data_IF_792243080180
#
_entry.id   IF_792243080180
#
_cell.length_a   1.000
_cell.length_b   1.000
_cell.length_c   1.000
_cell.angle_alpha   90.00
_cell.angle_beta   90.00
_cell.angle_gamma   90.00
#
_symmetry.space_group_name_H-M   'P 1'
#
loop_
_entity.id
_entity.type
_entity.pdbx_description
1 polymer ?
#
# COMPACT_ATOMS: atom_id res chain seq x y z
N UNK A 1 3.05 17.82 -2.86
CA UNK A 1 2.64 18.86 -1.85
C UNK A 1 1.66 18.41 -1.45
N UNK A 2 1.76 19.20 -0.59
CA UNK A 2 0.09 19.13 -0.12
C UNK A 2 -1.06 19.97 -0.93
N UNK A 3 -0.43 20.52 -1.73
CA UNK A 3 -1.41 21.44 -2.74
C UNK A 3 -2.40 20.02 -3.43
N UNK A 4 -1.34 19.04 -3.84
CA UNK A 4 -1.34 17.62 -4.95
C UNK A 4 -2.40 16.62 -3.51
N UNK A 5 -1.97 16.89 -2.70
CA UNK A 5 -2.56 16.13 -1.77
C UNK A 5 -4.53 16.45 -1.45
N UNK A 6 -4.62 17.94 -0.87
CA UNK A 6 -6.14 18.74 -1.66
C UNK A 6 -6.55 18.01 -1.99
N UNK A 7 -6.24 18.43 -3.49
CA UNK A 7 -6.76 18.44 -4.61
C UNK A 7 -7.26 16.63 -5.34
N UNK A 8 -6.45 15.89 -4.41
CA UNK A 8 -6.91 14.27 -4.46
C UNK A 8 -7.99 13.78 -3.39
N UNK A 9 -7.90 14.67 -2.45
CA UNK A 9 -9.42 14.43 -1.37
C UNK A 9 -10.32 15.54 -1.36
N UNK A 10 -10.38 16.31 -2.52
CA UNK A 10 -11.10 17.31 -3.31
C UNK A 10 -11.88 16.53 -4.05
N UNK A 11 -11.00 16.13 -5.64
CA UNK A 11 -11.58 15.18 -6.15
C UNK A 11 -12.67 13.95 -5.97
N UNK A 12 -11.94 12.87 -4.19
CA UNK A 12 -12.71 11.98 -4.21
C UNK A 12 -13.89 12.65 -3.74
N UNK A 13 -14.14 13.80 -3.02
CA UNK A 13 -15.68 14.36 -2.55
C UNK A 13 -16.69 14.35 -3.62
N UNK A 14 -16.05 14.63 -4.95
CA UNK A 14 -16.64 15.35 -6.27
C UNK A 14 -17.84 13.75 -6.33
N UNK A 15 -17.32 12.88 -6.82
CA UNK A 15 -17.45 11.66 -7.39
C UNK A 15 -17.95 10.47 -6.65
N UNK A 16 -17.80 10.42 -5.11
CA UNK A 16 -17.98 9.15 -4.45
C UNK A 16 -18.98 9.34 -3.20
N UNK A 17 -19.57 8.10 -2.74
CA UNK A 17 -20.22 8.05 -2.02
C UNK A 17 -20.32 8.97 -0.48
N UNK A 18 -20.78 9.39 0.21
CA UNK A 18 -20.70 9.99 1.43
C UNK A 18 -19.67 9.67 2.61
N UNK A 19 -19.96 8.42 2.62
CA UNK A 19 -19.60 7.24 3.63
C UNK A 19 -17.79 7.13 2.75
N UNK A 20 -17.38 7.14 1.80
CA UNK A 20 -15.82 7.49 1.01
C UNK A 20 -15.08 9.00 1.28
N UNK A 21 -16.25 9.61 1.35
CA UNK A 21 -15.94 11.35 1.82
C UNK A 21 -15.55 11.74 2.45
N UNK A 22 -16.24 11.20 3.88
CA UNK A 22 -16.24 10.97 5.25
C UNK A 22 -15.18 10.64 6.06
N UNK A 23 -14.66 9.23 5.32
CA UNK A 23 -13.15 8.94 5.67
C UNK A 23 -12.08 9.87 4.93
N UNK A 24 -12.30 9.84 3.47
CA UNK A 24 -11.18 10.61 3.13
C UNK A 24 -10.87 11.58 3.54
N UNK A 25 -11.71 12.89 4.15
CA UNK A 25 -11.25 13.87 5.03
C UNK A 25 -10.51 13.90 5.93
N UNK A 26 -10.78 12.42 6.94
CA UNK A 26 -9.87 12.31 8.22
C UNK A 26 -8.06 11.53 7.47
N UNK A 27 -8.17 12.00 6.10
CA UNK A 27 -6.53 11.49 5.68
C UNK A 27 -5.56 12.95 6.32
N UNK A 28 -6.61 14.14 6.28
CA UNK A 28 -5.75 15.74 6.56
C UNK A 28 -5.72 16.14 7.72
N UNK A 29 -6.15 14.91 8.74
CA UNK A 29 -6.15 15.09 10.51
C UNK A 29 -4.53 15.40 11.07
N UNK A 30 -4.29 16.38 11.63
CA UNK A 30 -3.13 16.47 12.21
C UNK A 30 -2.63 15.19 12.87
N UNK A 31 -3.58 14.45 13.42
CA UNK A 31 -3.48 13.53 14.51
C UNK A 31 -3.36 12.21 13.42
N UNK A 32 -2.22 11.25 13.79
CA UNK A 32 -1.56 10.46 12.90
C UNK A 32 -2.40 9.30 12.93
N UNK A 33 -3.45 9.48 14.11
CA UNK A 33 -4.31 8.00 14.56
C UNK A 33 -5.54 8.39 13.96
N UNK A 34 -5.94 9.93 13.31
CA UNK A 34 -7.33 9.68 12.91
C UNK A 34 -6.71 9.59 11.33
N UNK A 35 -5.88 9.59 10.93
CA UNK A 35 -5.41 9.51 9.41
C UNK A 35 -5.38 8.03 9.14
N UNK A 36 -4.78 7.06 10.15
CA UNK A 36 -4.58 5.90 10.27
C UNK A 36 -6.02 5.10 10.10
N UNK A 37 -7.05 5.51 11.26
CA UNK A 37 -8.75 5.80 10.88
C UNK A 37 -9.28 5.82 9.54
N UNK A 38 -8.84 7.15 8.77
CA UNK A 38 -9.46 7.29 7.85
C UNK A 38 -8.41 5.99 6.61
N UNK A 39 -7.21 5.73 6.42
CA UNK A 39 -7.35 4.86 5.70
C UNK A 39 -8.06 3.12 6.07
N UNK A 40 -8.02 2.74 7.07
CA UNK A 40 -9.12 1.83 7.79
C UNK A 40 -10.58 1.92 7.25
N UNK A 41 -10.40 2.62 7.12
CA UNK A 41 -11.70 3.23 6.82
C UNK A 41 -12.39 3.21 5.33
N UNK A 42 -11.65 3.73 4.34
CA UNK A 42 -11.25 3.93 3.50
C UNK A 42 -10.97 2.26 2.65
N UNK A 43 -10.55 1.42 3.53
CA UNK A 43 -10.45 -0.15 2.83
C UNK A 43 -11.80 -0.83 3.28
N UNK A 44 -12.50 -0.26 3.69
CA UNK A 44 -13.87 -0.96 4.12
C UNK A 44 -15.19 -0.37 3.23
N UNK A 45 -15.03 0.94 2.68
CA UNK A 45 -16.31 1.80 2.41
C UNK A 45 -15.83 2.37 0.83
N UNK A 46 -14.61 2.13 0.46
CA UNK A 46 -14.31 2.60 -0.91
C UNK A 46 -14.04 1.10 -2.12
N UNK A 47 -14.40 1.56 -3.10
CA UNK A 47 -14.52 0.14 -4.13
C UNK A 47 -13.24 0.15 -4.88
N UNK A 48 -13.18 -0.75 -4.64
CA UNK A 48 -11.82 -1.56 -5.45
C UNK A 48 -11.60 -0.87 -6.69
N UNK A 49 -10.65 -0.29 -6.82
CA UNK A 49 -9.76 0.33 -8.54
C UNK A 49 -10.44 1.86 -8.22
N UNK A 50 -11.35 2.14 -7.38
CA UNK A 50 -11.49 3.86 -7.14
C UNK A 50 -10.28 4.63 -7.40
N UNK A 51 -10.02 5.35 -8.48
CA UNK A 51 -8.74 6.26 -8.96
C UNK A 51 -8.82 7.37 -7.81
N UNK A 52 -9.68 8.56 -7.44
CA UNK A 52 -9.26 9.02 -6.31
C UNK A 52 -9.29 8.56 -5.00
N UNK A 53 -10.02 7.64 -4.36
CA UNK A 53 -9.61 7.16 -3.43
C UNK A 53 -7.76 6.74 -3.23
N UNK A 54 -7.54 5.72 -4.23
CA UNK A 54 -6.26 5.30 -4.65
C UNK A 54 -4.77 6.71 -4.74
N UNK A 55 -5.56 7.51 -5.08
CA UNK A 55 -4.47 8.72 -5.52
C UNK A 55 -4.00 9.36 -4.49
N UNK A 56 -5.66 9.77 -3.15
CA UNK A 56 -5.48 10.42 -1.97
C UNK A 56 -4.57 9.35 -0.99
N UNK A 57 -4.83 8.14 -1.15
CA UNK A 57 -4.00 7.03 -0.50
C UNK A 57 -2.59 6.90 -0.11
N UNK A 58 -2.21 7.02 -2.14
CA UNK A 58 -0.97 6.89 -1.75
C UNK A 58 0.14 8.22 -1.51
N UNK A 59 -0.84 9.41 -1.43
CA UNK A 59 0.13 10.45 -0.66
C UNK A 59 0.75 9.88 1.03
N UNK A 60 0.01 8.73 1.71
CA UNK A 60 0.19 8.52 2.84
C UNK A 60 1.43 7.64 2.83
N UNK A 61 1.80 6.86 1.66
CA UNK A 61 3.42 5.95 1.70
C UNK A 61 3.96 7.31 2.20
N UNK A 62 4.12 8.45 1.86
CA UNK A 62 4.71 9.32 2.34
C UNK A 62 5.18 9.97 4.25
N UNK A 63 4.35 9.56 4.68
CA UNK A 63 3.62 10.32 5.85
C UNK A 63 4.40 10.03 7.28
N UNK A 64 4.82 11.12 8.03
CA UNK A 64 5.38 11.15 9.02
C UNK A 64 5.28 9.86 10.16
N UNK A 65 4.37 9.28 10.07
CA UNK A 65 4.04 8.38 10.76
C UNK A 65 3.96 6.84 10.24
N UNK A 66 4.86 6.32 11.05
CA UNK A 66 4.99 4.65 10.28
C UNK A 66 3.61 3.95 10.40
N UNK A 67 2.74 4.11 11.14
CA UNK A 67 1.25 3.67 11.35
C UNK A 67 0.50 3.84 10.32
N UNK A 68 0.56 5.21 9.75
CA UNK A 68 -0.07 5.85 8.68
C UNK A 68 0.59 5.68 7.33
N UNK A 69 1.74 5.13 7.23
CA UNK A 69 2.53 4.59 5.86
C UNK A 69 1.86 3.18 5.74
N UNK A 70 2.32 2.49 6.83
CA UNK A 70 1.76 0.89 7.02
C UNK A 70 0.35 0.56 6.66
N UNK A 71 -0.31 1.40 7.38
CA UNK A 71 -1.86 1.32 6.73
C UNK A 71 -2.30 1.41 5.65
N UNK A 72 -1.34 2.88 4.93
CA UNK A 72 -1.42 2.73 3.50
C UNK A 72 -1.05 1.97 2.27
N UNK A 73 0.07 1.15 2.61
CA UNK A 73 0.55 0.30 2.18
C UNK A 73 -0.80 -0.98 2.27
N UNK A 74 -0.99 -1.32 3.56
CA UNK A 74 -2.25 -2.41 3.12
C UNK A 74 -3.04 -2.44 2.79
N UNK A 75 -3.97 -1.20 2.81
CA UNK A 75 -4.99 -0.66 1.91
C UNK A 75 -5.03 -0.85 0.49
N UNK A 76 -3.67 -0.51 -0.24
CA UNK A 76 -3.84 -0.76 -1.84
C UNK A 76 -3.49 -2.17 -1.91
N UNK A 77 -3.42 -3.30 -0.79
CA UNK A 77 -3.57 -4.67 -1.41
C UNK A 77 -5.24 -5.19 -1.70
N UNK A 78 -5.67 -4.34 -0.98
CA UNK A 78 -7.41 -4.36 -0.75
C UNK A 78 -8.50 -3.64 -1.77
N UNK A 79 -7.78 -2.34 -2.42
CA UNK A 79 -8.23 -1.43 -3.14
C UNK A 79 -7.34 -1.26 -4.58
N UNK A 80 -6.16 -1.51 -4.64
CA UNK A 80 -5.56 -1.23 -6.36
C UNK A 80 -6.27 -2.11 -7.28
N UNK A 81 -6.89 -2.07 -8.42
CA UNK A 81 -7.13 -2.63 -9.39
C UNK A 81 -5.53 -3.11 -9.85
N UNK A 82 -6.66 -4.36 -10.67
CA UNK A 82 -5.25 -4.91 -11.50
C UNK A 82 -4.71 -4.56 -12.74
N UNK A 83 -5.68 -3.45 -13.23
CA UNK A 83 -5.04 -3.06 -14.34
C UNK A 83 -4.22 -1.48 -14.66
N UNK A 84 -3.44 -1.31 -12.93
CA UNK A 84 -2.85 -0.33 -12.40
C UNK A 84 -1.78 -0.57 -11.44
N UNK A 85 -1.31 -1.63 -11.70
CA UNK A 85 -0.53 -2.30 -10.88
C UNK A 85 0.86 -1.59 -10.98
N UNK A 86 1.65 -1.46 -11.95
CA UNK A 86 3.09 -0.85 -12.17
C UNK A 86 3.45 0.66 -11.58
N UNK A 87 2.76 1.97 -11.47
CA UNK A 87 3.10 2.61 -10.68
C UNK A 87 3.02 2.82 -9.12
N UNK A 88 1.82 1.67 -8.67
CA UNK A 88 1.50 1.83 -7.37
C UNK A 88 2.48 0.62 -6.75
N UNK A 89 3.42 -0.76 -7.31
CA UNK A 89 4.09 -1.48 -6.94
C UNK A 89 5.61 -0.79 -7.18
N UNK A 90 5.47 0.14 -8.07
CA UNK A 90 6.90 0.97 -7.49
C UNK A 90 6.79 1.54 -6.36
N UNK A 91 5.86 2.51 -6.49
CA UNK A 91 5.42 3.12 -4.93
C UNK A 91 5.51 2.87 -3.76
N UNK A 92 5.20 1.50 -3.90
CA UNK A 92 5.21 0.25 -2.90
C UNK A 92 6.64 0.26 -2.51
N UNK A 93 7.09 -0.05 -3.27
CA UNK A 93 8.44 -1.07 -3.68
C UNK A 93 9.56 0.10 -3.20
N UNK A 94 9.19 1.46 -3.47
CA UNK A 94 9.68 2.52 -2.46
C UNK A 94 10.33 2.57 -1.11
N UNK A 95 9.26 1.79 -0.48
CA UNK A 95 8.85 1.99 1.05
C UNK A 95 10.49 0.28 1.32
N UNK A 96 10.82 -0.52 0.25
CA UNK A 96 11.72 -1.29 0.73
C UNK A 96 12.89 -1.28 2.02
N UNK A 97 12.91 0.22 1.97
CA UNK A 97 14.17 0.51 3.31
C UNK A 97 13.45 1.46 4.12
N UNK A 98 12.66 1.75 4.39
CA UNK A 98 11.90 2.84 5.33
C UNK A 98 12.35 2.31 6.70
N UNK A 99 12.53 3.23 7.50
CA UNK A 99 12.83 3.08 8.69
C UNK A 99 12.33 2.17 9.92
N UNK A 100 10.96 1.98 9.48
CA UNK A 100 9.71 1.59 10.41
C UNK A 100 9.95 0.06 9.75
N UNK A 101 10.73 -1.29 10.17
CA UNK A 101 10.53 -2.35 10.04
C UNK A 101 8.80 -3.13 9.51
N UNK A 102 8.04 -2.33 10.82
CA UNK A 102 6.66 -2.88 10.27
C UNK A 102 5.95 -2.31 8.46
N UNK A 103 6.63 -1.07 8.28
CA UNK A 103 6.55 -0.64 6.84
C UNK A 103 7.24 -1.85 6.00
N UNK A 104 8.49 -2.19 6.25
CA UNK A 104 9.31 -3.32 5.19
C UNK A 104 8.63 -4.25 5.55
N UNK A 105 8.23 -4.97 6.39
CA UNK A 105 7.33 -5.91 6.26
C UNK A 105 6.13 -6.13 5.45
N UNK A 106 4.62 -4.72 6.00
CA UNK A 106 3.70 -4.76 4.83
C UNK A 106 3.98 -5.00 3.63
N UNK A 107 5.47 -4.14 3.40
CA UNK A 107 5.61 -3.57 1.36
C UNK A 107 5.69 -5.29 1.21
N UNK A 108 6.84 -5.96 1.93
CA UNK A 108 6.74 -7.54 1.35
C UNK A 108 5.16 -8.56 1.06
N UNK A 109 4.59 -8.35 2.34
CA UNK A 109 2.72 -8.93 2.07
C UNK A 109 2.66 -8.36 0.57
N UNK A 110 2.55 -7.24 1.02
CA UNK A 110 1.19 -6.12 -0.21
C UNK A 110 2.13 -6.93 -1.56
N UNK A 111 3.08 -6.45 -2.03
CA UNK A 111 3.50 -6.76 -2.96
C UNK A 111 3.42 -8.46 -3.58
N UNK A 112 3.62 -9.05 -2.70
CA UNK A 112 3.10 -10.73 -2.42
C UNK A 112 1.93 -11.14 -3.49
N UNK A 113 1.15 -9.91 -3.16
CA UNK A 113 -0.36 -10.04 -2.95
C UNK A 113 -1.06 -9.26 -4.40
N UNK A 114 -0.46 -8.37 -4.41
CA UNK A 114 -0.82 -7.33 -5.84
C UNK A 114 0.00 -7.33 -7.33
N UNK A 115 1.57 -7.96 -6.86
CA UNK A 115 2.37 -8.20 -8.27
C UNK A 115 2.66 -9.13 -8.78
N UNK A 116 1.96 -10.23 -8.36
CA UNK A 116 1.77 -11.47 -9.59
C UNK A 116 2.75 -12.02 -9.83
N UNK A 117 4.21 -11.83 -9.09
CA UNK A 117 5.18 -12.42 -9.85
C UNK A 117 6.28 -11.71 -10.95
N UNK A 118 6.13 -10.24 -10.69
CA UNK A 118 6.46 -9.44 -11.66
C UNK A 118 8.01 -9.62 -10.78
N UNK A 119 8.74 -9.28 -12.04
CA UNK A 119 10.50 -8.71 -11.68
C UNK A 119 10.85 -7.68 -10.38
N UNK A 120 10.03 -7.01 -10.33
CA UNK A 120 9.92 -5.90 -9.73
C UNK A 120 9.83 -6.45 -8.24
N UNK A 121 8.98 -7.41 -7.73
CA UNK A 121 8.26 -7.44 -6.49
C UNK A 121 9.52 -8.61 -6.03
N UNK A 122 10.14 -9.51 -7.15
CA UNK A 122 11.49 -10.43 -6.81
C UNK A 122 12.70 -9.38 -6.01
N UNK A 123 12.75 -8.70 -6.80
CA UNK A 123 14.05 -7.75 -6.78
C UNK A 123 13.89 -6.78 -4.99
N UNK A 124 12.49 -6.72 -4.81
CA UNK A 124 12.21 -5.93 -3.74
C UNK A 124 12.34 -7.11 -2.30
N UNK A 125 11.82 -8.60 -2.76
CA UNK A 125 11.94 -9.27 -1.78
C UNK A 125 13.32 -9.60 -1.52
N UNK A 126 14.26 -10.02 -3.03
CA UNK A 126 15.81 -9.81 -2.50
C UNK A 126 16.31 -9.11 -1.50
N UNK A 127 15.84 -7.63 -1.74
CA UNK A 127 16.19 -6.53 -0.94
C UNK A 127 16.02 -6.87 0.87
N UNK A 128 14.80 -7.45 0.71
CA UNK A 128 14.32 -7.86 1.91
C UNK A 128 14.37 -8.84 2.58
N UNK A 129 15.70 -9.88 2.33
CA UNK A 129 15.64 -11.42 2.90
C UNK A 129 17.15 -10.81 3.25
N UNK A 130 17.33 -9.62 2.61
CA UNK A 130 18.99 -9.42 3.90
C UNK A 130 18.55 -8.30 5.43
N UNK A 131 17.19 -7.96 5.43
CA UNK A 131 16.92 -7.19 6.42
C UNK A 131 17.57 -7.78 8.08
N UNK A 132 17.58 -6.84 8.76
CA UNK A 132 17.83 -6.99 10.15
C UNK A 132 16.95 -7.82 11.35
N UNK A 133 15.50 -7.40 10.95
CA UNK A 133 14.54 -7.91 11.16
C UNK A 133 13.61 -9.13 11.10
N UNK A 134 13.95 -9.89 11.54
CA UNK A 134 13.79 -11.35 11.38
C UNK A 134 12.24 -11.39 10.97
N UNK A 135 11.39 -10.56 11.06
CA UNK A 135 10.12 -10.66 10.64
C UNK A 135 9.84 -10.08 9.10
N UNK A 136 10.67 -8.96 8.85
CA UNK A 136 10.81 -9.19 7.30
C UNK A 136 11.35 -9.95 6.40
N UNK A 137 12.73 -10.93 7.01
CA UNK A 137 13.49 -11.99 6.81
C UNK A 137 11.93 -13.01 6.08
N UNK A 138 10.90 -13.17 7.08
CA UNK A 138 10.46 -14.71 6.95
C UNK A 138 9.09 -14.49 5.61
N UNK A 139 8.45 -12.94 6.07
CA UNK A 139 7.86 -12.43 5.07
C UNK A 139 7.98 -12.61 3.62
N UNK A 140 9.42 -12.01 3.51
CA UNK A 140 9.98 -11.82 2.05
C UNK A 140 10.30 -13.83 1.97
N UNK A 141 10.87 -14.46 2.39
CA UNK A 141 10.82 -15.69 2.25
C UNK A 141 9.66 -16.57 1.98
N UNK A 142 8.14 -16.25 2.85
CA UNK A 142 6.69 -16.73 2.67
C UNK A 142 6.76 -16.08 1.21
N UNK A 143 7.09 -15.12 0.87
CA UNK A 143 6.43 -14.59 -0.55
C UNK A 143 7.19 -15.05 -1.81
N UNK A 144 8.35 -15.00 -1.18
CA UNK A 144 9.59 -15.86 -2.54
C UNK A 144 8.80 -17.27 -3.15
N UNK A 145 8.52 -18.22 -1.70
CA UNK A 145 7.96 -19.25 -1.72
C UNK A 145 7.26 -19.41 -2.45
N UNK A 146 5.96 -18.73 -2.81
CA UNK A 146 5.04 -18.61 -3.18
C UNK A 146 4.58 -18.31 -4.78
N UNK A 147 5.72 -17.74 -4.97
CA UNK A 147 5.70 -17.31 -6.17
C UNK A 147 6.69 -18.24 -6.79
N UNK A 148 7.44 -18.92 -6.39
CA UNK A 148 8.20 -19.71 -7.00
C UNK A 148 7.32 -21.12 -7.07
N UNK A 149 6.27 -21.48 -6.23
CA UNK A 149 5.21 -22.24 -6.10
C UNK A 149 4.15 -22.21 -7.53
N UNK A 150 4.38 -20.76 -7.63
CA UNK A 150 3.08 -20.55 -8.93
C UNK A 150 3.85 -20.94 -10.15
N UNK A 151 5.10 -20.62 -10.76
CA UNK A 151 5.86 -21.03 -11.26
C UNK A 151 6.59 -22.64 -11.83
N UNK A 152 5.42 -23.41 -11.34
CA UNK A 152 5.57 -25.23 -11.75
C UNK A 152 4.43 -24.63 -13.18
N UNK A 153 5.10 -25.40 -13.98
CA UNK A 153 3.94 -25.17 -15.50
C UNK A 153 3.55 -26.77 -15.03
N UNK A 154 2.27 -26.47 -15.07
CA UNK A 154 1.85 -27.90 -14.92
C UNK A 154 1.84 -28.89 -15.75
N UNK A 155 1.99 -30.16 -15.15
CA UNK A 155 2.54 -30.84 -16.04
C UNK A 155 1.59 -31.78 -17.07
#
# INVERSE_FOLDING_TARGET
TLIAFRRAVEDVAVEADDAVVQAAAGLNSKDCVEREAALRNLERVAKRGDVYTTTAMRVCLSDPAWQVRRAAVKAFATLAAPSRESQLVEAIAGLRKDAAWQVRREVACTLGEIAGGLDACINVMADLTIDWRGEVVHEALRTLKRLAGHGQPSA
#
